data_IF_073978518693
#
_entry.id   IF_073978518693
#
_cell.length_a   1.000
_cell.length_b   1.000
_cell.length_c   1.000
_cell.angle_alpha   90.00
_cell.angle_beta   90.00
_cell.angle_gamma   90.00
#
_symmetry.space_group_name_H-M   'P 1'
#
loop_
_entity.id
_entity.type
_entity.pdbx_description
1 polymer ?
#
# COMPACT_ATOMS: atom_id res chain seq x y z
N UNK A 1 9.02 14.94 23.34
CA UNK A 1 9.54 14.78 22.05
C UNK A 1 9.59 16.40 21.23
N UNK A 2 10.48 16.49 20.06
CA UNK A 2 10.35 17.19 18.96
C UNK A 2 9.30 16.53 18.01
N UNK A 3 8.45 17.85 17.90
CA UNK A 3 7.16 18.08 17.48
C UNK A 3 7.56 18.02 15.06
N UNK A 4 8.41 18.70 15.12
CA UNK A 4 8.78 19.17 13.84
C UNK A 4 10.18 18.87 13.23
N UNK A 5 10.03 18.79 11.85
CA UNK A 5 11.76 18.78 11.56
C UNK A 5 11.53 19.72 10.29
N UNK A 6 11.22 20.86 10.05
CA UNK A 6 11.20 21.96 9.18
C UNK A 6 12.43 22.38 8.63
N UNK A 7 12.96 22.30 7.73
CA UNK A 7 14.23 22.94 7.67
C UNK A 7 14.87 21.51 6.93
N UNK A 8 14.43 20.24 7.41
CA UNK A 8 15.09 19.10 6.68
C UNK A 8 15.66 19.08 5.59
N UNK A 9 14.65 19.73 4.40
CA UNK A 9 15.04 19.79 3.06
C UNK A 9 16.11 20.26 2.71
N UNK A 10 16.54 21.14 3.33
CA UNK A 10 17.93 21.65 3.24
C UNK A 10 19.16 20.92 2.99
N UNK A 11 19.21 19.64 3.30
CA UNK A 11 20.24 18.92 3.51
C UNK A 11 19.92 17.88 2.23
N UNK A 12 20.05 18.42 1.36
CA UNK A 12 20.25 17.55 0.05
C UNK A 12 21.07 16.26 -0.23
N UNK A 13 22.12 16.19 0.65
CA UNK A 13 22.83 15.37 0.62
C UNK A 13 22.64 14.55 1.84
N UNK A 14 21.93 14.64 2.77
CA UNK A 14 21.09 13.95 3.62
C UNK A 14 21.21 12.33 2.98
N UNK A 15 21.99 11.31 3.63
CA UNK A 15 22.10 9.87 3.66
C UNK A 15 21.90 8.40 4.25
N UNK A 16 21.45 9.29 5.67
CA UNK A 16 21.13 8.48 6.96
C UNK A 16 20.26 9.82 7.69
N UNK A 17 18.61 9.69 8.01
CA UNK A 17 17.43 10.01 8.86
C UNK A 17 17.57 9.33 10.51
N UNK A 18 17.76 9.84 11.31
CA UNK A 18 17.48 8.80 12.71
C UNK A 18 16.57 9.93 13.21
N UNK A 19 15.13 10.12 13.55
CA UNK A 19 14.22 10.69 14.69
C UNK A 19 13.51 9.46 15.26
N UNK A 20 14.00 8.58 16.06
CA UNK A 20 13.15 8.02 16.72
C UNK A 20 12.41 8.91 17.99
N UNK A 21 12.04 8.26 18.58
CA UNK A 21 11.34 8.75 20.23
C UNK A 21 10.87 10.07 20.05
N UNK A 22 10.26 10.96 18.86
CA UNK A 22 9.81 11.66 19.48
C UNK A 22 8.56 12.11 19.05
N UNK A 23 7.97 13.32 19.32
CA UNK A 23 6.29 13.27 19.36
C UNK A 23 6.03 13.94 17.63
N UNK A 24 6.53 13.40 16.10
CA UNK A 24 6.54 13.94 14.79
C UNK A 24 4.95 13.28 14.99
N UNK A 25 4.14 14.38 14.51
CA UNK A 25 3.13 13.67 13.71
C UNK A 25 3.00 13.95 12.08
N UNK A 26 4.24 14.72 11.76
CA UNK A 26 4.04 14.81 10.39
C UNK A 26 6.05 15.09 9.84
N UNK A 27 6.28 13.97 8.84
CA UNK A 27 7.74 14.13 8.26
C UNK A 27 7.88 13.98 7.16
N UNK A 28 8.24 15.86 6.25
CA UNK A 28 8.49 15.33 5.60
C UNK A 28 10.41 15.44 4.57
N UNK A 29 10.23 14.45 3.65
CA UNK A 29 11.55 13.77 3.11
C UNK A 29 11.95 14.18 2.09
N UNK A 30 11.10 14.82 0.85
CA UNK A 30 10.98 15.11 0.26
C UNK A 30 11.92 16.03 -0.86
N UNK A 31 12.86 16.51 0.22
CA UNK A 31 13.91 17.07 -0.34
C UNK A 31 15.60 16.82 -0.20
N UNK A 32 15.49 15.42 0.28
CA UNK A 32 16.31 14.70 0.73
C UNK A 32 16.57 13.57 -0.59
N UNK A 33 16.38 13.58 -1.93
CA UNK A 33 16.36 12.82 -2.58
C UNK A 33 17.86 11.39 -2.68
N UNK A 34 19.19 11.89 -2.27
CA UNK A 34 20.08 11.10 -1.33
C UNK A 34 19.63 10.17 0.09
N UNK A 35 18.33 10.24 0.12
CA UNK A 35 18.49 9.51 1.44
C UNK A 35 17.92 7.87 1.04
N UNK A 36 19.44 7.02 2.04
CA UNK A 36 19.51 5.66 2.10
C UNK A 36 18.60 4.82 3.10
N UNK A 37 19.17 5.77 4.06
CA UNK A 37 18.65 4.71 5.51
C UNK A 37 17.25 6.04 6.45
N UNK A 38 16.20 5.52 6.28
CA UNK A 38 15.40 6.09 7.30
C UNK A 38 14.94 5.59 8.59
N UNK A 39 14.70 5.61 10.05
CA UNK A 39 14.43 5.64 10.91
C UNK A 39 13.71 6.94 11.62
N UNK A 40 11.96 6.32 12.11
CA UNK A 40 11.52 7.33 12.91
C UNK A 40 10.24 6.43 13.38
N UNK A 41 10.91 5.50 14.04
CA UNK A 41 10.38 4.56 15.19
C UNK A 41 9.71 5.57 16.29
N UNK A 42 8.26 5.14 17.05
CA UNK A 42 7.83 5.55 18.18
C UNK A 42 7.43 7.42 18.16
N UNK A 43 6.59 7.44 17.20
CA UNK A 43 6.35 8.91 16.56
C UNK A 43 4.88 8.58 16.28
N UNK A 44 4.56 9.70 16.53
CA UNK A 44 2.64 9.56 16.18
C UNK A 44 2.35 10.16 14.52
N UNK A 45 3.15 9.97 13.55
CA UNK A 45 3.45 10.04 12.32
C UNK A 45 1.93 8.95 11.87
N UNK A 46 0.90 9.66 10.68
CA UNK A 46 0.29 8.67 9.70
C UNK A 46 0.00 8.80 9.23
N UNK A 47 0.77 9.49 7.99
CA UNK A 47 1.56 9.43 6.40
C UNK A 47 2.45 9.77 6.26
N UNK A 48 3.61 9.08 5.17
CA UNK A 48 4.56 9.18 4.93
C UNK A 48 4.77 9.08 3.69
N UNK A 49 5.00 10.47 2.73
CA UNK A 49 5.39 10.36 1.39
C UNK A 49 7.49 9.95 1.40
N UNK A 50 7.65 8.62 0.79
CA UNK A 50 8.85 8.11 0.06
C UNK A 50 9.41 8.23 -1.24
N UNK A 51 8.19 8.64 -1.96
CA UNK A 51 8.31 8.38 -3.50
C UNK A 51 9.04 9.31 -3.89
N UNK A 52 10.35 10.47 -3.32
CA UNK A 52 11.19 11.07 -3.64
C UNK A 52 12.56 10.37 -3.42
N UNK A 53 12.59 9.48 -2.19
CA UNK A 53 13.93 8.62 -1.87
C UNK A 53 14.08 7.52 -2.63
N UNK A 54 14.50 7.58 -4.03
CA UNK A 54 14.68 6.52 -4.80
C UNK A 54 15.52 5.22 -4.79
N UNK A 55 16.64 6.14 -3.59
CA UNK A 55 17.67 5.38 -2.99
C UNK A 55 17.70 4.87 -1.81
N UNK A 56 16.28 4.77 -1.10
CA UNK A 56 15.99 4.55 0.33
C UNK A 56 16.26 2.83 0.20
N UNK A 57 17.10 2.36 0.99
CA UNK A 57 17.45 0.72 1.02
C UNK A 57 16.86 0.26 2.60
N UNK A 58 17.22 1.23 3.67
CA UNK A 58 16.34 0.55 4.89
C UNK A 58 15.22 1.76 5.16
N UNK A 59 13.71 1.59 5.79
CA UNK A 59 12.79 2.27 6.33
C UNK A 59 12.25 1.32 7.74
N UNK A 60 12.65 1.91 8.61
CA UNK A 60 12.02 1.92 10.19
C UNK A 60 10.81 2.40 10.79
N UNK A 61 9.90 2.25 10.65
CA UNK A 61 8.70 3.42 10.48
C UNK A 61 7.85 2.48 11.80
N UNK A 62 8.32 1.50 12.73
CA UNK A 62 7.58 0.72 13.92
C UNK A 62 6.72 1.93 14.92
N UNK A 63 5.72 1.69 15.48
CA UNK A 63 5.09 2.52 16.63
C UNK A 63 5.19 3.80 16.09
N UNK A 64 3.91 3.55 14.59
CA UNK A 64 3.66 5.01 14.62
C UNK A 64 1.87 4.62 14.44
N UNK A 65 0.96 5.77 13.41
CA UNK A 65 -0.10 5.48 13.08
C UNK A 65 -0.49 5.10 11.50
N UNK A 66 0.57 4.10 10.66
CA UNK A 66 0.18 4.27 9.35
C UNK A 66 -0.80 3.21 9.17
N UNK A 67 -1.73 3.76 8.83
CA UNK A 67 -2.82 3.14 7.98
C UNK A 67 -2.38 2.26 6.39
N UNK A 68 -1.82 3.01 5.69
CA UNK A 68 -1.22 2.91 3.85
C UNK A 68 0.24 3.36 4.07
N UNK A 69 1.08 2.66 3.60
CA UNK A 69 2.64 3.01 3.22
C UNK A 69 2.55 2.36 1.72
N UNK A 70 2.52 3.60 0.62
CA UNK A 70 3.45 3.13 -0.78
C UNK A 70 5.05 3.50 -0.34
N UNK A 71 5.48 2.18 -0.60
CA UNK A 71 7.33 2.14 -1.09
C UNK A 71 7.23 1.83 -2.69
N UNK A 72 6.48 1.41 -3.44
CA UNK A 72 6.38 1.67 -4.54
C UNK A 72 7.36 2.45 -5.64
N UNK A 73 7.60 3.36 -5.06
CA UNK A 73 9.30 4.27 -5.65
C UNK A 73 10.53 3.81 -5.03
N UNK A 74 10.45 2.81 -4.39
CA UNK A 74 11.50 2.73 -3.58
C UNK A 74 12.38 1.02 -4.19
N UNK A 75 12.42 0.76 -5.35
CA UNK A 75 13.15 -0.84 -5.91
C UNK A 75 13.87 -1.09 -5.14
N UNK A 76 14.86 -0.22 -4.38
CA UNK A 76 16.06 -0.39 -3.74
C UNK A 76 16.27 -1.01 -2.25
N UNK A 77 14.91 -0.90 -1.64
CA UNK A 77 14.32 -1.38 -0.36
C UNK A 77 14.61 -3.05 0.35
N UNK A 78 15.77 -2.96 1.20
CA UNK A 78 16.15 -3.61 1.39
C UNK A 78 15.44 -4.67 2.78
N UNK A 79 15.65 -3.37 3.63
CA UNK A 79 14.58 -3.80 5.15
C UNK A 79 13.87 -2.64 5.23
N UNK A 80 12.59 -3.65 5.66
CA UNK A 80 11.32 -2.85 5.81
C UNK A 80 10.51 -3.48 7.59
N UNK A 81 10.78 -2.27 8.63
CA UNK A 81 10.23 -2.82 9.33
C UNK A 81 8.75 -1.78 9.92
N UNK A 82 8.00 -1.79 9.75
CA UNK A 82 6.57 -1.56 9.80
C UNK A 82 5.32 -2.09 11.42
N UNK A 83 5.98 -2.59 12.57
CA UNK A 83 5.62 -3.02 13.14
C UNK A 83 4.69 -2.11 14.21
N UNK A 84 3.79 -2.84 15.03
CA UNK A 84 3.11 -2.02 15.65
C UNK A 84 1.73 -0.44 14.39
N UNK A 85 1.53 -0.69 13.41
CA UNK A 85 1.09 0.40 13.08
C UNK A 85 -0.79 -0.28 12.74
N UNK A 86 -0.95 0.77 11.91
CA UNK A 86 -2.74 0.17 11.60
C UNK A 86 -2.63 -0.13 10.19
N UNK A 87 -1.69 -0.55 9.64
CA UNK A 87 -2.02 -1.13 7.79
C UNK A 87 -2.92 -2.55 7.83
N UNK A 88 -3.91 -2.17 7.44
CA UNK A 88 -4.64 -2.80 6.53
C UNK A 88 -4.29 -4.20 5.10
N UNK A 89 -2.76 -2.89 4.37
CA UNK A 89 -2.74 -3.64 3.23
C UNK A 89 -1.28 -3.19 2.69
N UNK A 90 -0.44 -3.43 2.17
CA UNK A 90 0.96 -3.28 1.40
C UNK A 90 1.39 -3.93 0.14
N UNK A 91 1.65 -2.94 -0.40
CA UNK A 91 2.27 -3.65 -1.85
C UNK A 91 3.64 -3.55 -1.61
N UNK A 92 3.92 -4.75 -1.99
CA UNK A 92 5.83 -5.05 -2.25
C UNK A 92 6.39 -5.47 -3.45
N UNK A 93 5.49 -5.30 -4.41
CA UNK A 93 5.70 -6.31 -5.85
C UNK A 93 7.11 -5.19 -7.24
N UNK A 94 7.03 -3.97 -6.22
CA UNK A 94 8.01 -3.25 -6.76
C UNK A 94 9.41 -3.30 -5.46
N UNK A 95 9.51 -4.10 -4.73
CA UNK A 95 10.21 -4.23 -3.54
C UNK A 95 11.18 -5.83 -4.06
N UNK A 96 11.40 -6.48 -4.96
CA UNK A 96 11.68 -7.25 -4.83
C UNK A 96 13.65 -7.68 -4.10
N UNK A 97 13.49 -6.47 -4.13
CA UNK A 97 15.25 -6.50 -3.40
C UNK A 97 15.30 -6.72 -1.86
N UNK A 98 14.24 -6.85 -1.23
CA UNK A 98 13.63 -7.03 -0.03
C UNK A 98 14.50 -8.28 0.69
N UNK A 99 15.34 -8.08 1.80
CA UNK A 99 15.77 -9.15 2.04
C UNK A 99 15.55 -9.52 3.76
N UNK A 100 14.75 -8.03 4.71
CA UNK A 100 14.19 -8.24 5.88
C UNK A 100 12.48 -7.71 5.85
N UNK A 101 11.74 -8.49 6.55
CA UNK A 101 10.75 -7.80 6.02
C UNK A 101 9.34 -7.94 7.62
N UNK A 102 9.51 -7.08 8.43
CA UNK A 102 8.50 -7.38 9.80
C UNK A 102 7.27 -6.25 9.61
N UNK A 103 6.33 -7.11 9.49
CA UNK A 103 4.95 -6.89 9.26
C UNK A 103 4.01 -7.14 10.91
N UNK A 104 4.98 -7.07 11.57
CA UNK A 104 3.90 -7.81 12.69
C UNK A 104 3.02 -6.90 13.63
N UNK A 105 1.92 -7.15 14.12
CA UNK A 105 1.24 -5.99 14.94
C UNK A 105 0.56 -5.39 14.02
N UNK A 106 0.01 -5.43 13.24
CA UNK A 106 -0.83 -4.18 12.61
C UNK A 106 -1.97 -4.81 12.28
N UNK A 107 -3.19 -4.74 10.74
CA UNK A 107 -4.71 -5.32 10.62
C UNK A 107 -4.85 -5.54 9.35
N UNK A 108 -3.75 -6.23 8.97
CA UNK A 108 -3.65 -7.05 7.52
C UNK A 108 -4.54 -8.23 7.70
N UNK A 109 -5.38 -8.52 6.48
CA UNK A 109 -5.93 -9.71 6.46
C UNK A 109 -5.47 -10.52 5.35
N UNK A 110 -4.90 -10.51 4.35
CA UNK A 110 -4.11 -10.38 3.17
C UNK A 110 -2.44 -10.10 2.87
N UNK A 111 -1.55 -10.88 2.48
CA UNK A 111 -0.10 -10.26 2.73
C UNK A 111 0.55 -11.41 1.08
N UNK A 112 0.82 -10.46 0.34
CA UNK A 112 1.63 -11.25 -0.83
C UNK A 112 3.07 -10.50 -1.20
N UNK A 113 4.01 -11.89 -0.92
CA UNK A 113 5.53 -11.98 -1.02
C UNK A 113 5.72 -12.83 -2.01
N UNK A 114 5.41 -12.72 -3.17
CA UNK A 114 5.46 -13.43 -4.24
C UNK A 114 6.73 -12.99 -5.41
N UNK A 115 6.53 -11.85 -5.26
CA UNK A 115 8.24 -10.73 -5.76
C UNK A 115 9.60 -10.83 -4.70
N UNK A 116 9.15 -11.08 -3.53
CA UNK A 116 10.17 -10.91 -1.96
C UNK A 116 11.29 -12.08 -2.32
N UNK A 117 11.48 -12.57 -3.19
CA UNK A 117 11.99 -13.82 -3.33
C UNK A 117 13.57 -14.05 -2.44
N UNK A 118 14.25 -12.45 -2.07
CA UNK A 118 15.15 -12.88 -1.41
C UNK A 118 15.06 -12.70 0.26
N UNK A 119 14.08 -12.36 0.89
CA UNK A 119 13.69 -12.49 2.19
C UNK A 119 14.29 -13.29 2.60
N UNK A 120 15.21 -13.04 3.49
CA UNK A 120 15.52 -14.09 5.06
C UNK A 120 15.12 -13.97 6.11
N UNK A 121 13.99 -12.76 5.89
CA UNK A 121 13.63 -12.75 7.67
C UNK A 121 12.19 -11.80 7.07
N UNK A 122 10.96 -13.29 8.09
CA UNK A 122 9.80 -12.13 7.56
C UNK A 122 8.85 -12.92 8.68
N UNK A 123 8.15 -11.75 9.27
CA UNK A 123 7.02 -11.92 10.88
C UNK A 123 6.00 -10.89 10.27
N UNK A 124 5.11 -11.56 10.59
CA UNK A 124 3.56 -11.05 10.29
C UNK A 124 2.73 -11.28 11.19
N UNK A 125 3.37 -11.95 12.46
CA UNK A 125 2.68 -11.96 14.02
C UNK A 125 1.68 -11.09 14.14
N UNK A 126 0.62 -11.55 14.96
CA UNK A 126 -0.05 -10.62 15.30
C UNK A 126 -1.48 -9.71 14.75
N UNK A 127 -1.24 -9.88 13.51
CA UNK A 127 -1.96 -9.58 12.23
C UNK A 127 -3.47 -10.65 12.58
N UNK A 128 -4.32 -10.55 13.59
CA UNK A 128 -4.97 -11.34 13.58
C UNK A 128 -6.26 -12.00 12.40
N UNK A 129 -6.28 -10.93 11.54
CA UNK A 129 -7.56 -10.98 10.54
C UNK A 129 -6.84 -11.70 9.41
N UNK A 130 -5.46 -12.42 9.44
CA UNK A 130 -4.75 -12.56 8.13
C UNK A 130 -4.61 -13.67 7.75
N UNK A 131 -5.57 -14.48 6.60
CA UNK A 131 -6.03 -15.95 6.69
C UNK A 131 -4.81 -16.01 5.81
N UNK A 132 -4.30 -15.71 5.08
CA UNK A 132 -3.10 -16.30 4.27
C UNK A 132 -1.62 -15.61 3.94
N UNK A 133 -0.93 -15.84 3.37
CA UNK A 133 0.47 -15.21 3.44
C UNK A 133 0.57 -16.10 1.82
N UNK A 134 0.81 -15.17 0.87
CA UNK A 134 0.99 -15.82 -0.85
C UNK A 134 2.78 -15.52 -0.95
N UNK A 135 3.01 -16.66 -1.09
CA UNK A 135 4.16 -17.00 -1.90
C UNK A 135 4.51 -17.70 -3.17
N UNK A 136 5.80 -17.16 -3.65
CA UNK A 136 5.90 -17.74 -5.39
C UNK A 136 6.70 -19.42 -4.79
N UNK A 137 7.26 -19.83 -3.96
CA UNK A 137 8.06 -20.73 -3.95
C UNK A 137 8.28 -21.21 -1.93
N UNK A 138 7.53 -22.38 -2.26
CA UNK A 138 7.64 -23.05 -0.97
C UNK A 138 8.92 -23.22 -0.09
N UNK A 139 10.14 -23.14 -0.89
CA UNK A 139 10.87 -23.32 -0.04
C UNK A 139 12.03 -22.40 0.34
N UNK A 140 10.84 -20.99 0.61
CA UNK A 140 10.98 -19.83 1.17
C UNK A 140 10.65 -20.06 2.70
N UNK A 141 9.94 -20.86 2.92
CA UNK A 141 8.80 -20.58 4.23
C UNK A 141 9.11 -22.17 4.54
N UNK A 142 10.02 -23.12 3.79
CA UNK A 142 9.89 -24.88 4.69
C UNK A 142 10.84 -25.00 5.62
N UNK A 143 10.29 -24.74 6.77
CA UNK A 143 11.37 -25.27 8.20
C UNK A 143 12.48 -23.64 8.67
N UNK A 144 12.00 -22.51 7.88
CA UNK A 144 12.45 -21.53 8.21
C UNK A 144 12.18 -20.50 9.27
N UNK A 145 12.99 -20.71 10.70
CA UNK A 145 12.28 -20.66 11.96
C UNK A 145 12.69 -18.39 11.69
N UNK A 146 12.70 -18.12 10.59
CA UNK A 146 12.72 -16.59 10.84
C UNK A 146 11.66 -16.16 10.03
N UNK A 147 10.57 -17.02 9.13
CA UNK A 147 10.00 -17.22 8.69
C UNK A 147 8.20 -17.27 9.43
N UNK A 148 8.31 -16.22 10.37
CA UNK A 148 6.47 -15.81 11.44
C UNK A 148 5.75 -15.93 10.80
N UNK A 149 4.76 -16.11 11.79
CA UNK A 149 3.07 -15.90 11.39
C UNK A 149 2.04 -16.76 12.40
N UNK A 150 0.75 -15.68 12.82
CA UNK A 150 -0.15 -16.53 13.48
C UNK A 150 -0.38 -17.92 13.58
N UNK A 151 -0.30 -19.10 14.33
CA UNK A 151 -0.81 -19.84 14.05
C UNK A 151 -2.02 -20.62 13.03
N UNK A 152 -2.96 -19.54 13.08
CA UNK A 152 -4.26 -20.06 12.01
C UNK A 152 -3.98 -19.28 10.55
N UNK A 153 -2.78 -18.07 10.88
CA UNK A 153 -2.82 -18.46 9.57
C UNK A 153 -2.18 -18.98 8.46
N UNK A 154 -2.52 -18.98 7.18
CA UNK A 154 -1.98 -20.48 5.77
C UNK A 154 -0.88 -19.20 5.22
N UNK A 155 0.25 -20.33 5.30
CA UNK A 155 0.85 -20.10 3.21
C UNK A 155 0.29 -20.75 1.97
N UNK A 156 0.26 -19.76 1.11
CA UNK A 156 -0.90 -20.30 0.12
C UNK A 156 0.57 -20.14 -1.71
N UNK A 157 0.31 -20.59 -2.27
CA UNK A 157 1.08 -20.75 -3.42
C UNK A 157 0.47 -19.24 -4.62
N UNK A 158 -0.70 -19.15 -4.02
CA UNK A 158 -1.59 -18.50 -4.88
C UNK A 158 -1.10 -16.74 -5.02
N UNK A 159 -0.17 -16.09 -5.76
CA UNK A 159 0.19 -15.02 -6.08
C UNK A 159 -0.90 -14.38 -6.94
N UNK A 160 -1.17 -13.30 -6.35
CA UNK A 160 -2.42 -12.41 -7.13
C UNK A 160 -1.24 -10.97 -7.23
N UNK A 161 -1.82 -11.00 -8.88
CA UNK A 161 -1.50 -9.20 -9.71
C UNK A 161 -1.42 -8.40 -8.43
N UNK A 162 -0.27 -8.17 -8.10
CA UNK A 162 -0.19 -6.68 -6.92
C UNK A 162 -0.43 -5.68 -7.94
N UNK A 163 -1.09 -5.01 -7.48
CA UNK A 163 -2.27 -3.92 -8.26
C UNK A 163 -3.28 -4.37 -9.06
N UNK A 164 -3.58 -5.69 -8.49
CA UNK A 164 -5.10 -5.47 -8.80
C UNK A 164 -5.81 -6.88 -7.55
N UNK A 165 -6.44 -6.01 -6.55
CA UNK A 165 -6.78 -6.46 -5.80
C UNK A 165 -8.34 -6.12 -4.92
N UNK A 166 -9.31 -6.36 -5.44
CA UNK A 166 -10.82 -6.77 -5.23
C UNK A 166 -11.37 -6.30 -3.68
N UNK A 167 -10.24 -6.52 -2.64
CA UNK A 167 -10.67 -6.64 -1.19
C UNK A 167 -10.28 -5.36 -0.17
N UNK A 168 -10.10 -4.01 -1.20
CA UNK A 168 -10.06 -2.91 -0.35
C UNK A 168 -11.56 -2.77 0.40
N UNK A 169 -12.07 -3.44 1.06
CA UNK A 169 -13.47 -3.26 1.99
C UNK A 169 -12.76 -2.44 3.76
N UNK A 170 -13.03 -1.11 3.62
CA UNK A 170 -13.31 -0.28 4.43
C UNK A 170 -13.92 0.84 4.69
N UNK A 171 -15.81 0.24 4.84
CA UNK A 171 -16.26 0.71 5.62
C UNK A 171 -16.59 2.47 5.34
N UNK A 172 -16.64 2.91 3.56
CA UNK A 172 -18.04 3.52 3.44
C UNK A 172 -18.83 2.78 1.91
N UNK A 173 -19.80 2.50 2.28
CA UNK A 173 -20.55 1.60 1.12
C UNK A 173 -20.27 2.37 -0.67
N UNK A 174 -19.80 2.87 -1.15
CA UNK A 174 -19.23 3.48 -2.54
C UNK A 174 -20.22 2.53 -3.32
N UNK A 175 -21.65 3.23 -3.45
CA UNK A 175 -22.77 2.54 -4.74
C UNK A 175 -22.34 3.12 -6.29
N UNK A 176 -22.48 1.96 -6.70
CA UNK A 176 -21.98 2.92 -8.41
C UNK A 176 -23.55 2.13 -9.68
N UNK A 177 -24.05 3.33 -10.05
CA UNK A 177 -25.54 2.85 -10.52
C UNK A 177 -25.80 3.53 -11.50
N UNK A 178 -26.60 3.27 -12.29
CA UNK A 178 -27.18 2.10 -12.39
C UNK A 178 -26.07 0.99 -12.72
N UNK A 179 -26.47 -0.15 -12.54
CA UNK A 179 -25.46 -1.06 -13.31
C UNK A 179 -26.08 -2.40 -13.45
N UNK A 180 -26.31 -3.08 -14.08
CA UNK A 180 -26.08 -2.37 -15.83
C UNK A 180 -26.33 -0.93 -16.09
N UNK A 181 -25.12 -0.23 -16.88
CA UNK A 181 -25.51 1.35 -17.51
C UNK A 181 -25.15 1.37 -18.78
N UNK A 182 -26.24 2.49 -19.42
CA UNK A 182 -26.60 2.84 -20.84
C UNK A 182 -25.58 4.27 -21.53
N UNK A 183 -25.70 4.90 -20.44
CA UNK A 183 -24.92 6.34 -20.79
C UNK A 183 -24.43 7.11 -19.56
N UNK A 184 -25.23 7.45 -17.98
CA UNK A 184 -24.48 7.65 -17.42
C UNK A 184 -23.77 6.92 -16.09
N UNK A 185 -23.25 7.13 -15.05
CA UNK A 185 -22.87 6.35 -13.86
C UNK A 185 -22.88 7.17 -12.84
N UNK A 186 -23.71 7.23 -12.00
CA UNK A 186 -23.64 7.69 -10.40
C UNK A 186 -22.84 7.20 -9.17
N UNK A 187 -22.00 8.01 -8.53
CA UNK A 187 -21.28 6.76 -7.61
C UNK A 187 -21.75 8.11 -6.28
N UNK A 188 -22.64 6.72 -5.17
CA UNK A 188 -22.74 7.24 -4.36
C UNK A 188 -21.92 6.87 -2.63
N UNK A 189 -21.13 8.11 -2.44
CA UNK A 189 -20.17 8.27 -1.87
C UNK A 189 -19.01 9.19 -1.79
N UNK A 190 -18.39 9.36 -1.11
CA UNK A 190 -17.24 10.64 -1.01
C UNK A 190 -16.24 10.09 -2.22
N UNK A 191 -16.35 11.01 -3.36
CA UNK A 191 -15.43 11.34 -4.35
C UNK A 191 -14.35 12.22 -4.53
N UNK A 192 -13.13 12.01 -4.57
CA UNK A 192 -12.29 13.07 -5.26
C UNK A 192 -11.26 12.70 -6.64
N UNK A 193 -11.50 11.74 -6.98
CA UNK A 193 -11.23 11.15 -8.60
C UNK A 193 -11.96 9.78 -8.85
N UNK A 194 -12.17 9.69 -9.74
CA UNK A 194 -12.66 8.61 -10.60
C UNK A 194 -11.88 7.80 -11.69
N UNK A 195 -10.95 6.89 -11.59
CA UNK A 195 -10.61 6.54 -13.49
C UNK A 195 -11.36 5.08 -13.74
N UNK A 196 -11.50 5.12 -15.01
CA UNK A 196 -11.87 3.57 -15.11
C UNK A 196 -10.95 3.58 -16.85
N UNK A 197 -10.97 1.56 -16.31
CA UNK A 197 -10.11 0.83 -17.39
C UNK A 197 -10.78 -0.26 -17.89
N UNK A 198 -10.18 -0.63 -18.59
CA UNK A 198 -10.69 -1.65 -19.63
C UNK A 198 -10.56 -3.17 -19.04
N UNK A 199 -11.10 -3.72 -19.50
CA UNK A 199 -10.87 -5.67 -19.17
C UNK A 199 -9.59 -5.95 -18.98
N UNK A 200 -8.73 -5.31 -19.53
CA UNK A 200 -7.13 -5.39 -19.79
C UNK A 200 -6.16 -4.86 -19.10
N UNK A 201 -6.89 -3.52 -18.24
CA UNK A 201 -6.12 -2.96 -16.98
C UNK A 201 -5.80 -1.58 -17.68
N UNK A 202 -5.55 -0.92 -19.15
CA UNK A 202 -5.37 -0.17 -19.37
C UNK A 202 -6.62 1.39 -18.88
N UNK A 203 -6.26 2.36 -18.32
CA UNK A 203 -7.00 3.75 -18.45
C UNK A 203 -7.09 3.92 -19.22
N UNK A 204 -8.70 4.55 -19.41
CA UNK A 204 -9.44 4.65 -20.60
C UNK A 204 -10.08 6.17 -20.07
N UNK A 205 -10.11 6.77 -19.01
CA UNK A 205 -10.56 7.72 -18.78
C UNK A 205 -10.66 8.01 -17.52
N UNK A 206 -10.15 9.76 -16.81
CA UNK A 206 -10.12 10.08 -15.28
C UNK A 206 -11.63 11.22 -15.30
N UNK A 207 -12.32 11.36 -14.15
CA UNK A 207 -13.09 12.35 -13.59
C UNK A 207 -13.07 12.72 -12.20
N UNK A 208 -13.31 14.12 -11.84
CA UNK A 208 -12.93 14.17 -10.47
C UNK A 208 -14.81 14.22 -10.24
N UNK A 209 -15.87 13.71 -10.96
CA UNK A 209 -17.18 14.17 -10.69
C UNK A 209 -17.32 12.42 -10.43
N UNK A 210 -18.74 12.32 -9.21
CA UNK A 210 -19.09 11.61 -9.06
C UNK A 210 -20.70 10.61 -9.91
N UNK A 211 -20.76 12.23 -10.83
CA UNK A 211 -21.77 12.22 -12.07
C UNK A 211 -20.97 11.86 -13.65
N UNK A 212 -21.11 10.97 -14.54
CA UNK A 212 -20.15 11.26 -15.56
C UNK A 212 -21.31 10.01 -16.94
N UNK A 213 -20.71 10.61 -18.09
CA UNK A 213 -21.07 9.89 -18.96
C UNK A 213 -20.35 8.25 -19.83
N UNK A 214 -20.44 7.52 -19.69
CA UNK A 214 -19.89 6.44 -20.76
C UNK A 214 -20.94 5.94 -21.96
N UNK A 215 -21.57 7.15 -22.57
CA UNK A 215 -22.73 6.72 -23.54
C UNK A 215 -21.36 6.24 -24.85
N UNK A 216 -20.26 6.51 -25.11
CA UNK A 216 -18.99 6.49 -26.15
C UNK A 216 -18.16 4.90 -25.71
N UNK A 217 -18.19 4.61 -25.12
CA UNK A 217 -17.32 3.32 -24.43
C UNK A 217 -18.51 1.94 -24.82
N UNK A 218 -17.50 0.73 -26.27
CA UNK A 218 -18.17 -0.08 -26.59
C UNK A 218 -18.83 -0.83 -25.04
N UNK A 219 -19.80 -1.68 -25.39
CA UNK A 219 -20.44 -2.52 -24.83
C UNK A 219 -19.59 -3.40 -24.18
N UNK A 220 -19.60 -4.10 -23.04
CA UNK A 220 -18.70 -4.89 -22.04
C UNK A 220 -18.69 -4.42 -20.82
N UNK A 221 -17.44 -4.93 -20.21
CA UNK A 221 -17.49 -4.53 -18.56
C UNK A 221 -16.33 -3.35 -18.26
N UNK A 222 -16.14 -3.01 -17.43
CA UNK A 222 -15.05 -1.89 -17.03
C UNK A 222 -14.92 -1.92 -15.62
N UNK A 223 -13.95 -1.48 -14.96
CA UNK A 223 -13.64 -0.77 -13.66
C UNK A 223 -12.95 0.45 -13.33
N UNK A 224 -14.00 0.44 -12.73
CA UNK A 224 -14.00 2.05 -11.80
C UNK A 224 -12.64 1.67 -10.47
N UNK A 225 -11.93 2.55 -11.13
CA UNK A 225 -11.19 3.05 -9.64
C UNK A 225 -11.64 4.44 -8.68
N UNK A 226 -12.19 4.61 -7.60
CA UNK A 226 -12.90 5.59 -7.37
C UNK A 226 -11.78 6.05 -5.88
N UNK A 227 -11.80 6.76 -5.82
CA UNK A 227 -10.57 7.85 -4.67
C UNK A 227 -11.42 8.53 -4.40
N UNK A 228 -11.13 8.79 -3.08
CA UNK A 228 -11.63 9.80 -1.58
C UNK A 228 -10.51 10.46 -1.81
N UNK A 229 -10.86 12.49 -1.07
CA UNK A 229 -10.10 12.93 -0.44
C UNK A 229 -8.83 12.30 0.55
N UNK A 230 -8.71 11.26 0.87
CA UNK A 230 -7.43 10.91 1.51
C UNK A 230 -7.01 10.16 1.11
N UNK A 231 -7.06 9.93 -0.42
CA UNK A 231 -6.46 8.83 -1.31
C UNK A 231 -6.70 7.71 -1.18
N UNK A 232 -7.51 7.21 -0.31
CA UNK A 232 -8.09 5.44 -0.50
C UNK A 232 -9.01 5.65 -1.83
N UNK A 233 -8.98 4.18 -1.87
CA UNK A 233 -10.13 3.92 -3.03
C UNK A 233 -10.68 2.88 -3.00
N UNK A 234 -12.10 2.43 -3.88
CA UNK A 234 -12.22 0.92 -3.80
C UNK A 234 -12.19 1.08 -5.58
N UNK A 235 -12.56 -0.26 -5.75
CA UNK A 235 -12.40 -0.55 -7.01
C UNK A 235 -13.82 -1.47 -7.31
N UNK A 236 -14.86 -0.86 -8.55
CA UNK A 236 -16.26 -1.43 -8.84
C UNK A 236 -16.21 -1.64 -10.23
N UNK A 237 -16.60 -2.95 -10.69
CA UNK A 237 -16.94 -3.69 -11.75
C UNK A 237 -18.31 -2.73 -12.65
N UNK A 238 -18.72 -2.15 -13.20
CA UNK A 238 -19.94 -2.10 -14.10
C UNK A 238 -20.01 -2.92 -15.47
N UNK A 239 -20.79 -2.38 -15.94
CA UNK A 239 -21.23 -3.27 -17.04
C UNK A 239 -22.21 -2.27 -18.42
N UNK A 240 -21.59 -2.19 -19.09
CA UNK A 240 -21.99 -1.34 -20.40
C UNK A 240 -23.12 -2.02 -21.29
N UNK A 241 -24.12 -1.56 -21.27
CA UNK A 241 -25.05 -2.26 -22.09
C UNK A 241 -25.41 -1.29 -23.74
#
# INVERSE_FOLDING_TARGET
GIKDLTGLGSFVNLRFLGCDYNDLEKLNVSGNPNLEELSCLYNLIDTLDVSHNPKLTILMCARNRFKFLDVSKNPKLKLLVTIYNRLTFIDLSNNPDLEYLDLCCSSMNKINICKNNKLTYFNCIGNTDLLSVSVSDSNLINHNPKFQKDGLTKWTQNCFPTGFESDRLTSSSVKVYPNPATDILNIEGEVEKVKIYNDLGSLLFTTNSNHFSIANFPKGYYILGIYDYMGKYQMRKIIKE
#
